data_IF_032948150439
#
_entry.id   IF_032948150439
#
_cell.length_a   1.000
_cell.length_b   1.000
_cell.length_c   1.000
_cell.angle_alpha   90.00
_cell.angle_beta   90.00
_cell.angle_gamma   90.00
#
_symmetry.space_group_name_H-M   'P 1'
#
loop_
_entity.id
_entity.type
_entity.pdbx_description
1 polymer ?
#
# COMPACT_ATOMS: atom_id res chain seq x y z
N UNK A 1 0.65 -18.12 32.78
CA UNK A 1 1.52 -17.15 33.22
C UNK A 1 2.18 -17.47 31.97
N UNK A 2 2.55 -16.81 30.85
CA UNK A 2 3.41 -16.72 29.76
C UNK A 2 3.54 -15.35 29.07
N UNK A 3 5.42 -15.05 29.40
CA UNK A 3 6.21 -14.06 29.02
C UNK A 3 5.61 -13.39 28.08
N UNK A 4 5.41 -11.73 28.15
CA UNK A 4 5.27 -11.01 27.45
C UNK A 4 6.82 -11.12 26.06
N UNK A 5 6.39 -11.52 25.09
CA UNK A 5 7.22 -11.56 23.82
C UNK A 5 6.65 -9.68 23.46
N UNK A 6 7.59 -8.87 23.95
CA UNK A 6 7.85 -7.55 23.34
C UNK A 6 8.52 -8.08 21.65
N UNK A 7 7.30 -7.48 21.25
CA UNK A 7 7.66 -6.93 19.42
C UNK A 7 8.42 -5.90 19.31
N UNK A 8 9.96 -6.94 18.34
CA UNK A 8 11.10 -5.96 17.87
C UNK A 8 10.53 -4.66 16.86
N UNK A 9 9.90 -4.66 16.55
CA UNK A 9 9.21 -3.79 15.69
C UNK A 9 8.64 -2.17 16.08
N UNK A 10 8.41 -2.14 17.53
CA UNK A 10 7.98 -0.62 18.03
C UNK A 10 9.07 0.02 18.74
N UNK A 11 10.35 -0.98 18.17
CA UNK A 11 11.33 0.60 18.49
C UNK A 11 11.75 0.90 17.71
N UNK A 12 11.46 0.51 15.58
CA UNK A 12 11.90 1.03 14.78
C UNK A 12 11.12 2.64 14.28
N UNK A 13 9.92 2.65 15.06
CA UNK A 13 8.63 3.15 14.95
C UNK A 13 9.01 5.04 15.71
N UNK A 14 9.82 5.12 16.56
CA UNK A 14 10.14 6.21 17.57
C UNK A 14 11.05 7.18 17.03
N UNK A 15 10.45 8.36 16.38
CA UNK A 15 11.18 9.23 15.98
C UNK A 15 12.11 10.40 16.91
N UNK A 16 13.18 9.29 17.37
CA UNK A 16 14.06 9.63 18.56
C UNK A 16 14.19 11.62 18.32
N UNK A 17 13.85 12.02 19.37
CA UNK A 17 14.07 13.50 19.68
C UNK A 17 15.58 13.98 19.02
N UNK A 18 15.53 15.08 18.81
CA UNK A 18 16.93 16.14 18.26
C UNK A 18 17.62 15.95 19.36
N UNK A 19 19.14 14.90 19.10
CA UNK A 19 19.85 15.05 19.92
C UNK A 19 21.14 15.44 19.01
N UNK A 20 21.63 16.88 19.71
CA UNK A 20 22.42 17.84 19.24
C UNK A 20 23.39 17.15 17.88
N UNK A 21 23.41 17.96 16.85
CA UNK A 21 24.29 17.17 16.14
C UNK A 21 26.05 17.70 16.64
N UNK A 22 26.28 16.35 16.56
CA UNK A 22 28.05 16.42 16.69
C UNK A 22 28.46 16.34 15.45
N UNK A 23 29.47 17.40 14.76
CA UNK A 23 29.69 18.16 13.94
C UNK A 23 29.94 16.38 12.80
N UNK A 24 29.50 15.83 12.01
CA UNK A 24 30.09 14.86 10.90
C UNK A 24 30.09 15.65 9.61
N UNK A 25 31.98 15.56 10.02
CA UNK A 25 32.35 16.32 8.72
C UNK A 25 33.07 15.61 7.56
N UNK A 26 31.53 15.23 6.71
CA UNK A 26 31.55 14.32 5.63
C UNK A 26 31.67 15.47 4.46
N UNK A 27 32.49 16.00 4.13
CA UNK A 27 32.65 16.66 2.48
C UNK A 27 31.70 16.24 1.78
N UNK A 28 31.03 17.18 0.87
CA UNK A 28 30.54 16.72 0.03
C UNK A 28 31.48 15.83 -1.13
N UNK A 29 31.54 14.56 -1.37
CA UNK A 29 32.46 14.48 -2.82
C UNK A 29 31.89 14.76 -3.56
N UNK A 30 32.82 15.86 -3.87
CA UNK A 30 32.43 16.82 -5.16
C UNK A 30 33.02 15.67 -6.60
N UNK A 31 32.09 14.50 -6.78
CA UNK A 31 32.09 13.85 -7.98
C UNK A 31 32.52 14.52 -8.65
N UNK A 32 33.96 13.91 -9.73
CA UNK A 32 34.50 14.54 -10.69
C UNK A 32 33.59 14.55 -12.02
N UNK A 33 33.43 15.46 -12.90
CA UNK A 33 33.68 14.63 -14.63
C UNK A 33 31.72 14.84 -15.00
N UNK A 34 30.92 15.42 -15.41
CA UNK A 34 29.78 15.41 -16.60
C UNK A 34 29.01 14.33 -16.70
N UNK A 35 28.72 13.70 -15.28
CA UNK A 35 27.85 12.43 -15.48
C UNK A 35 26.12 12.73 -14.78
N UNK A 36 24.86 12.33 -14.52
CA UNK A 36 24.31 12.14 -14.08
C UNK A 36 24.23 11.95 -12.41
N UNK A 37 23.44 12.73 -11.69
CA UNK A 37 23.64 12.06 -9.89
C UNK A 37 22.92 11.27 -9.74
N UNK A 38 23.82 10.00 -8.33
CA UNK A 38 22.88 9.24 -7.78
C UNK A 38 21.29 9.92 -7.62
N UNK A 39 20.34 9.24 -7.42
CA UNK A 39 19.52 9.68 -6.26
C UNK A 39 19.12 10.03 -4.87
N UNK A 40 19.45 8.73 -4.64
CA UNK A 40 20.05 8.40 -3.12
C UNK A 40 21.29 8.96 -2.56
N UNK A 41 21.29 10.29 -2.05
CA UNK A 41 22.70 10.59 -1.38
C UNK A 41 22.81 9.66 -0.09
N UNK A 42 24.40 9.73 0.54
CA UNK A 42 24.60 9.08 1.32
C UNK A 42 23.84 9.11 2.36
N UNK A 43 23.24 10.86 2.97
CA UNK A 43 22.67 11.02 3.61
C UNK A 43 21.41 10.31 3.58
N UNK A 44 20.97 10.37 2.44
CA UNK A 44 19.10 9.90 2.23
C UNK A 44 19.14 8.19 2.28
N UNK A 45 20.37 7.64 1.83
CA UNK A 45 20.49 6.13 2.65
C UNK A 45 20.52 5.72 3.31
N UNK A 46 21.28 5.84 4.25
CA UNK A 46 21.73 6.09 5.87
C UNK A 46 20.18 6.47 6.61
N UNK A 47 19.26 6.99 6.27
CA UNK A 47 18.18 7.51 7.04
C UNK A 47 17.06 6.54 6.76
N UNK A 48 17.10 6.23 5.01
CA UNK A 48 16.27 5.03 4.33
C UNK A 48 16.64 3.73 4.80
N UNK A 49 17.92 3.41 5.22
CA UNK A 49 18.12 2.43 5.52
C UNK A 49 18.00 1.69 7.09
N UNK A 50 18.00 2.87 8.29
CA UNK A 50 17.43 2.69 9.22
C UNK A 50 15.94 2.35 9.79
N UNK A 51 15.08 3.03 8.01
CA UNK A 51 13.58 2.59 8.39
C UNK A 51 13.41 1.24 7.84
N UNK A 52 14.56 0.48 7.43
CA UNK A 52 14.41 -1.01 6.74
C UNK A 52 14.36 -0.48 5.48
N UNK A 53 14.69 0.13 5.00
CA UNK A 53 14.87 -0.38 3.10
C UNK A 53 16.23 -0.74 2.84
N UNK A 54 16.29 -1.40 1.93
CA UNK A 54 17.79 -2.13 0.82
C UNK A 54 17.23 -0.90 -0.45
N UNK A 55 18.47 -0.16 -0.01
CA UNK A 55 18.37 0.36 -1.55
C UNK A 55 18.77 -0.06 -2.43
N UNK A 56 18.57 0.08 -3.82
CA UNK A 56 18.90 -0.59 -4.90
C UNK A 56 19.64 0.27 -6.23
N UNK A 57 20.72 -0.23 -6.54
CA UNK A 57 21.59 0.89 -7.00
C UNK A 57 21.34 2.26 -6.80
N UNK A 58 21.44 3.16 -7.48
CA UNK A 58 20.88 4.38 -7.48
C UNK A 58 19.85 5.60 -7.03
N UNK A 59 18.69 4.56 -7.43
CA UNK A 59 17.10 5.44 -7.25
C UNK A 59 16.22 4.00 -6.65
N UNK A 60 16.41 3.15 -6.24
CA UNK A 60 15.45 2.19 -5.94
C UNK A 60 15.25 1.56 -5.38
N UNK A 61 14.38 0.89 -4.27
CA UNK A 61 13.97 -0.11 -3.15
C UNK A 61 13.48 -0.92 -2.74
N UNK A 62 13.74 -1.39 -2.10
CA UNK A 62 12.86 -2.79 -1.77
C UNK A 62 12.63 -2.75 -0.03
N UNK A 63 12.03 -3.39 0.25
CA UNK A 63 11.30 -3.41 2.11
C UNK A 63 10.82 -4.27 2.34
N UNK A 64 10.75 -5.22 3.44
CA UNK A 64 10.19 -6.47 3.89
C UNK A 64 8.88 -5.40 5.04
N UNK A 65 7.53 -5.73 4.12
CA UNK A 65 6.11 -5.46 4.80
C UNK A 65 5.70 -6.07 5.55
N UNK A 66 5.07 -5.14 6.49
CA UNK A 66 4.86 -5.77 8.05
C UNK A 66 3.86 -6.86 8.00
N UNK A 67 3.02 -7.09 6.48
CA UNK A 67 1.92 -8.08 7.03
C UNK A 67 2.88 -9.64 6.05
N UNK A 68 4.02 -8.80 5.07
CA UNK A 68 4.83 -10.38 4.86
C UNK A 68 5.02 -10.80 6.45
N UNK A 69 5.52 -10.10 7.56
CA UNK A 69 6.08 -10.70 8.71
C UNK A 69 5.15 -11.61 9.54
N UNK A 70 3.81 -10.73 9.76
CA UNK A 70 2.56 -11.30 9.99
C UNK A 70 2.67 -12.44 9.58
N UNK A 71 2.29 -12.53 8.50
CA UNK A 71 1.62 -14.09 7.24
C UNK A 71 2.59 -14.94 7.77
N UNK A 72 4.11 -14.58 7.79
CA UNK A 72 5.37 -15.46 7.98
C UNK A 72 4.67 -16.01 9.26
N UNK A 73 4.44 -15.48 10.55
CA UNK A 73 3.97 -15.74 11.18
C UNK A 73 2.38 -16.58 11.58
N UNK A 74 1.55 -16.35 10.75
CA UNK A 74 0.51 -16.95 10.71
C UNK A 74 -0.54 -16.31 11.70
N UNK A 75 -0.44 -15.03 11.64
CA UNK A 75 -0.67 -14.07 12.15
C UNK A 75 -1.69 -13.34 11.52
N UNK A 76 -2.37 -13.36 9.78
CA UNK A 76 -2.99 -12.62 9.22
C UNK A 76 -2.46 -12.18 8.23
N UNK A 77 -2.67 -12.07 6.92
CA UNK A 77 -2.83 -11.38 5.82
C UNK A 77 -2.87 -10.04 5.72
N UNK A 78 -2.39 -9.15 4.76
CA UNK A 78 -3.02 -7.98 4.69
C UNK A 78 -4.22 -7.73 3.65
N UNK A 79 -5.12 -6.69 4.23
CA UNK A 79 -6.84 -6.49 3.22
C UNK A 79 -6.38 -7.15 1.72
N UNK A 80 -5.10 -7.31 0.94
CA UNK A 80 -5.34 -7.73 -0.34
C UNK A 80 -5.33 -9.15 -0.46
N UNK A 81 -5.17 -10.19 0.53
CA UNK A 81 -5.53 -10.94 0.99
C UNK A 81 -6.94 -11.58 0.90
N UNK A 82 -7.73 -10.78 1.79
CA UNK A 82 -9.51 -11.03 1.70
C UNK A 82 -9.75 -10.15 0.49
N UNK A 83 -9.43 -9.35 -0.33
CA UNK A 83 -9.64 -9.19 -1.41
C UNK A 83 -9.50 -9.40 -2.67
N UNK A 84 -8.10 -10.20 -3.15
CA UNK A 84 -7.73 -10.59 -4.27
C UNK A 84 -7.18 -12.24 -3.97
N UNK A 85 -6.83 -12.33 -3.28
CA UNK A 85 -6.37 -13.55 -2.50
C UNK A 85 -4.87 -13.62 -2.73
N UNK A 86 -4.04 -12.33 -2.46
CA UNK A 86 -2.66 -12.05 -2.74
C UNK A 86 -2.40 -12.71 -1.21
N UNK A 87 -1.38 -13.52 -0.89
CA UNK A 87 -0.52 -13.89 -0.06
C UNK A 87 0.60 -13.07 0.34
N UNK A 88 0.67 -12.01 1.56
CA UNK A 88 1.65 -11.34 1.67
C UNK A 88 2.31 -11.95 2.40
N UNK A 89 2.62 -12.96 2.58
CA UNK A 89 4.57 -13.58 2.87
C UNK A 89 5.14 -13.85 1.54
N UNK A 90 4.41 -14.49 0.01
CA UNK A 90 4.89 -14.01 -1.04
C UNK A 90 4.88 -12.41 -1.89
N UNK A 91 4.42 -11.61 -1.08
CA UNK A 91 4.55 -10.46 -1.74
C UNK A 91 6.15 -9.79 -1.50
N UNK A 92 6.35 -9.01 -3.00
CA UNK A 92 7.73 -7.96 -2.97
C UNK A 92 6.95 -6.70 -2.76
N UNK A 93 7.38 -5.66 -1.88
CA UNK A 93 7.05 -4.55 -1.79
C UNK A 93 8.48 -3.74 -2.20
N UNK A 94 8.28 -3.24 -3.56
CA UNK A 94 9.46 -2.83 -3.94
C UNK A 94 9.24 -1.55 -4.57
N UNK A 95 10.30 -0.41 -5.03
CA UNK A 95 9.97 0.38 -5.58
C UNK A 95 11.31 1.03 -6.84
N UNK A 96 10.95 0.67 -8.05
CA UNK A 96 12.27 1.26 -9.01
C UNK A 96 12.57 2.56 -8.63
N UNK A 97 11.59 3.95 -8.22
CA UNK A 97 11.74 5.19 -8.06
C UNK A 97 11.25 5.22 -6.43
N UNK A 98 12.23 6.17 -5.89
CA UNK A 98 11.92 6.78 -4.90
C UNK A 98 11.71 7.84 -4.66
N UNK A 99 11.65 9.00 -5.75
CA UNK A 99 11.26 10.10 -6.55
C UNK A 99 9.51 10.32 -6.59
N UNK A 100 9.62 11.33 -5.94
CA UNK A 100 7.65 11.42 -6.60
C UNK A 100 7.32 12.75 -7.04
N UNK A 101 6.36 13.17 -7.87
CA UNK A 101 5.95 13.98 -8.08
C UNK A 101 4.62 15.20 -7.24
N UNK A 102 4.96 14.51 -6.02
CA UNK A 102 3.21 15.00 -4.89
C UNK A 102 4.58 15.02 -3.72
N UNK A 103 4.00 15.64 -2.83
CA UNK A 103 4.39 16.14 -1.04
C UNK A 103 2.95 16.04 -0.36
N UNK A 104 2.50 14.66 -0.59
CA UNK A 104 0.77 14.58 0.03
C UNK A 104 0.98 14.62 1.55
N UNK A 105 0.34 14.97 2.48
CA UNK A 105 0.09 15.67 3.91
C UNK A 105 0.07 14.22 4.42
N UNK A 106 -0.11 13.36 4.01
CA UNK A 106 -0.50 11.93 4.38
C UNK A 106 1.01 10.86 4.60
N UNK A 107 1.74 11.37 3.16
CA UNK A 107 2.99 10.77 2.89
C UNK A 107 3.78 10.86 3.87
N UNK A 108 4.27 9.62 4.33
CA UNK A 108 5.69 9.37 5.39
C UNK A 108 6.89 9.79 5.05
N UNK A 109 6.72 10.17 3.76
CA UNK A 109 8.24 10.31 3.03
C UNK A 109 8.11 11.94 3.27
N UNK A 110 7.44 12.91 3.65
CA UNK A 110 7.07 14.39 3.19
C UNK A 110 7.79 15.25 2.66
N UNK A 111 9.10 14.92 3.82
CA UNK A 111 10.65 16.08 3.27
C UNK A 111 11.73 15.21 3.02
N UNK A 112 11.72 13.53 3.01
CA UNK A 112 13.10 13.08 3.01
C UNK A 112 13.52 12.38 1.15
N UNK A 113 12.06 12.72 0.40
CA UNK A 113 12.00 12.38 -0.81
C UNK A 113 12.85 13.50 -1.82
N UNK A 114 13.87 12.70 -3.33
CA UNK A 114 13.55 13.46 -4.33
C UNK A 114 12.66 13.51 -5.08
N UNK A 115 12.51 14.89 -5.51
CA UNK A 115 11.47 15.41 -6.31
C UNK A 115 11.72 15.81 -7.14
N UNK A 116 11.06 16.12 -8.43
CA UNK A 116 11.44 16.10 -9.81
C UNK A 116 10.24 15.92 -10.58
N UNK A 117 10.10 17.01 -11.73
CA UNK A 117 9.22 17.07 -12.87
C UNK A 117 9.79 16.10 -14.35
N UNK A 118 10.77 16.09 -14.39
CA UNK A 118 11.35 14.81 -14.91
C UNK A 118 12.44 14.11 -14.43
N UNK A 119 12.96 12.91 -14.92
CA UNK A 119 14.27 11.99 -14.35
C UNK A 119 15.70 12.80 -14.85
N UNK A 120 15.83 12.80 -13.74
CA UNK A 120 17.66 13.86 -13.73
C UNK A 120 18.24 13.04 -13.59
N UNK A 121 17.96 11.81 -13.20
CA UNK A 121 19.26 11.18 -12.33
C UNK A 121 20.05 10.37 -12.99
N UNK A 122 20.68 9.49 -12.55
CA UNK A 122 21.41 7.83 -13.51
C UNK A 122 20.65 6.69 -13.19
N UNK A 123 20.07 6.45 -14.71
CA UNK A 123 19.17 5.24 -14.97
C UNK A 123 19.98 4.02 -14.46
N UNK A 124 19.30 3.28 -13.54
CA UNK A 124 20.05 2.34 -13.14
C UNK A 124 19.67 0.76 -14.09
N UNK A 125 20.04 -0.41 -14.85
CA UNK A 125 19.10 -0.93 -15.49
C UNK A 125 18.14 -1.97 -14.61
N UNK A 126 17.05 -2.38 -15.70
CA UNK A 126 16.31 -2.61 -14.91
C UNK A 126 16.11 -4.44 -14.84
N UNK A 127 16.95 -5.29 -15.28
CA UNK A 127 17.18 -6.22 -14.82
C UNK A 127 18.44 -6.56 -13.40
N UNK A 128 19.29 -5.19 -13.87
CA UNK A 128 20.14 -5.47 -12.35
C UNK A 128 19.47 -4.75 -10.41
N UNK A 129 18.11 -4.08 -11.30
CA UNK A 129 16.96 -3.48 -10.12
C UNK A 129 15.95 -4.84 -10.06
N UNK A 130 15.82 -5.62 -11.19
CA UNK A 130 14.75 -6.56 -10.29
C UNK A 130 15.48 -8.11 -9.60
N UNK A 131 16.83 -8.05 -10.05
CA UNK A 131 17.44 -9.01 -9.37
C UNK A 131 18.03 -8.72 -7.91
N UNK A 132 18.34 -7.52 -7.96
CA UNK A 132 18.90 -7.19 -6.68
C UNK A 132 17.84 -7.14 -5.44
N UNK A 133 16.51 -6.52 -6.44
CA UNK A 133 15.35 -6.09 -5.39
C UNK A 133 14.94 -7.68 -4.92
N UNK A 134 14.99 -9.11 -5.69
CA UNK A 134 14.83 -10.61 -5.06
C UNK A 134 15.45 -10.82 -4.50
N UNK A 135 17.12 -10.63 -4.89
CA UNK A 135 17.85 -11.06 -3.74
C UNK A 135 17.72 -10.34 -2.16
N UNK A 136 17.61 -9.27 -2.10
CA UNK A 136 17.46 -8.62 -1.25
C UNK A 136 16.24 -8.95 -0.55
N UNK A 137 15.13 -9.07 -0.97
CA UNK A 137 13.90 -9.44 -0.37
C UNK A 137 14.07 -11.09 0.31
N UNK A 138 14.47 -11.70 -0.46
CA UNK A 138 14.53 -13.50 -0.37
C UNK A 138 15.42 -13.14 1.25
N UNK A 139 16.92 -12.47 1.14
CA UNK A 139 17.55 -12.42 2.10
C UNK A 139 17.01 -11.98 3.49
N UNK A 140 15.92 -10.85 3.60
CA UNK A 140 15.15 -10.53 4.45
C UNK A 140 14.64 -11.52 4.94
N UNK A 141 13.98 -12.24 4.09
CA UNK A 141 12.58 -13.28 4.53
C UNK A 141 13.65 -14.29 5.24
N UNK A 142 14.75 -14.84 4.69
CA UNK A 142 15.72 -15.61 5.41
C UNK A 142 15.80 -15.04 7.04
N UNK A 143 16.01 -14.16 6.95
CA UNK A 143 16.65 -13.46 8.47
C UNK A 143 15.58 -13.63 9.34
N UNK A 144 14.00 -14.14 9.02
CA UNK A 144 12.74 -14.59 9.70
C UNK A 144 12.87 -15.79 10.16
N UNK A 145 13.76 -16.75 9.75
CA UNK A 145 14.42 -18.00 10.39
C UNK A 145 14.65 -18.40 11.75
N UNK A 146 13.73 -18.76 12.66
CA UNK A 146 14.24 -18.92 13.88
C UNK A 146 13.60 -17.77 14.79
N UNK A 147 13.11 -17.11 14.77
CA UNK A 147 12.53 -16.18 14.93
C UNK A 147 10.95 -16.07 15.69
N UNK A 148 10.34 -15.91 16.65
CA UNK A 148 9.55 -17.12 17.47
C UNK A 148 7.89 -16.65 16.38
N UNK A 149 7.05 -17.77 16.35
CA UNK A 149 5.96 -18.08 16.17
C UNK A 149 6.26 -18.00 14.33
N UNK A 150 7.22 -17.79 13.76
CA UNK A 150 6.76 -18.29 12.03
C UNK A 150 7.19 -19.37 11.55
N UNK A 151 6.24 -19.52 10.88
CA UNK A 151 5.74 -21.24 10.25
C UNK A 151 7.00 -21.59 9.48
N UNK A 152 7.91 -22.55 8.99
CA UNK A 152 8.51 -23.35 8.44
C UNK A 152 7.83 -23.16 6.88
N UNK A 153 6.81 -23.92 6.51
CA UNK A 153 5.96 -23.89 4.96
C UNK A 153 5.89 -22.08 4.89
N UNK A 154 5.35 -21.51 5.45
CA UNK A 154 5.24 -19.96 5.05
C UNK A 154 7.02 -19.54 4.96
N UNK A 155 7.63 -20.02 5.99
CA UNK A 155 9.28 -18.94 5.53
C UNK A 155 9.55 -19.79 3.97
N UNK A 156 9.55 -20.95 3.93
CA UNK A 156 10.29 -22.11 2.97
C UNK A 156 9.45 -20.98 1.40
N UNK A 157 7.72 -21.21 1.11
CA UNK A 157 7.02 -20.47 0.40
C UNK A 157 7.24 -18.88 0.32
N UNK A 158 7.40 -18.15 1.47
CA UNK A 158 8.40 -17.05 1.22
C UNK A 158 9.70 -16.20 0.13
N UNK A 159 10.34 -17.21 -0.04
CA UNK A 159 11.54 -17.47 -0.44
C UNK A 159 11.59 -17.39 -1.87
N UNK A 160 10.36 -17.34 -2.49
CA UNK A 160 10.03 -17.16 -3.72
C UNK A 160 9.18 -16.37 -3.89
N UNK A 161 8.76 -15.30 -3.76
CA UNK A 161 8.36 -13.77 -3.93
C UNK A 161 7.17 -14.28 -5.43
N UNK A 162 5.82 -14.45 -5.21
CA UNK A 162 5.05 -14.29 -6.77
C UNK A 162 4.51 -13.00 -7.42
N UNK A 163 4.64 -12.12 -6.63
CA UNK A 163 4.38 -10.86 -6.95
C UNK A 163 4.98 -9.80 -6.20
N UNK A 164 4.98 -8.34 -7.46
CA UNK A 164 5.49 -6.96 -6.93
C UNK A 164 3.52 -6.35 -7.41
N UNK A 165 2.66 -6.85 -7.13
CA UNK A 165 1.57 -6.12 -7.37
C UNK A 165 1.20 -5.62 -8.41
N UNK A 166 1.59 -6.30 -9.59
CA UNK A 166 1.49 -6.18 -10.57
C UNK A 166 0.13 -6.48 -11.76
N UNK A 167 -0.56 -7.29 -11.31
CA UNK A 167 -1.48 -7.93 -11.65
C UNK A 167 -3.43 -6.85 -11.09
N UNK A 168 -2.79 -5.94 -10.80
CA UNK A 168 -3.49 -5.05 -9.87
C UNK A 168 -3.15 -3.17 -10.91
N UNK A 169 -3.76 -2.61 -11.98
CA UNK A 169 -3.00 -1.22 -12.05
C UNK A 169 -4.15 -0.47 -11.36
N UNK A 170 -3.31 0.28 -10.30
CA UNK A 170 -3.95 1.76 -8.93
C UNK A 170 -3.44 2.60 -9.67
N UNK A 171 -4.40 3.75 -9.19
CA UNK A 171 -4.53 4.89 -9.45
C UNK A 171 -5.12 5.44 -8.02
N UNK A 172 -4.51 6.44 -7.34
CA UNK A 172 -4.36 6.61 -5.64
C UNK A 172 -5.51 8.33 -6.13
N UNK A 173 -6.47 7.91 -5.42
CA UNK A 173 -7.75 8.97 -5.54
C UNK A 173 -7.77 9.64 -4.21
N UNK A 174 -6.89 10.57 -3.85
CA UNK A 174 -6.69 10.81 -2.38
C UNK A 174 -7.55 12.46 -1.86
N UNK A 175 -8.21 12.67 -3.25
CA UNK A 175 -9.19 13.55 -2.97
C UNK A 175 -10.49 13.42 -4.17
N UNK A 176 -11.67 14.46 -4.49
CA UNK A 176 -12.45 14.33 -5.37
C UNK A 176 -12.79 15.07 -6.15
N UNK A 177 -11.84 16.45 -5.73
CA UNK A 177 -12.42 18.11 -6.43
C UNK A 177 -10.56 18.51 -6.67
N UNK A 178 -10.84 19.22 -7.65
CA UNK A 178 -9.04 20.47 -7.85
C UNK A 178 -8.71 20.99 -6.84
N UNK A 179 -9.27 21.66 -5.89
CA UNK A 179 -9.00 22.15 -5.10
C UNK A 179 -8.65 21.24 -3.65
N UNK A 180 -9.44 19.93 -3.27
CA UNK A 180 -8.84 19.25 -2.32
C UNK A 180 -7.60 18.19 -2.54
N UNK A 181 -7.97 18.38 -3.45
CA UNK A 181 -6.51 17.11 -4.60
C UNK A 181 -5.33 18.13 -4.42
N UNK A 182 -5.04 18.77 -4.70
CA UNK A 182 -3.88 20.40 -4.44
C UNK A 182 -3.86 20.38 -2.49
N UNK A 183 -4.69 20.31 -1.52
CA UNK A 183 -4.36 20.86 -0.64
C UNK A 183 -3.80 19.17 -0.29
N UNK A 184 -4.40 18.30 -0.32
CA UNK A 184 -3.99 17.01 -0.08
C UNK A 184 -2.84 16.46 -0.55
N UNK A 185 -1.94 16.32 -1.83
CA UNK A 185 -1.36 15.70 -2.65
C UNK A 185 0.16 17.16 -2.56
N UNK A 186 -0.34 18.09 -2.77
CA UNK A 186 0.67 19.41 -3.22
C UNK A 186 1.69 18.63 -4.20
N UNK A 187 0.83 19.09 -5.27
CA UNK A 187 1.31 18.29 -7.07
C UNK A 187 2.80 19.93 -7.08
N UNK A 188 3.57 18.71 -7.94
CA UNK A 188 4.56 19.71 -8.23
C UNK A 188 3.94 20.46 -9.62
N UNK A 189 2.82 19.39 -10.28
CA UNK A 189 2.47 20.09 -12.00
C UNK A 189 1.63 20.86 -11.64
N UNK A 190 1.44 22.03 -12.58
CA UNK A 190 0.36 22.86 -12.35
C UNK A 190 -0.87 22.08 -13.50
N UNK A 191 -0.52 21.63 -14.09
CA UNK A 191 -2.06 20.41 -14.99
C UNK A 191 -2.23 19.19 -14.24
N UNK A 192 -1.82 19.03 -12.59
CA UNK A 192 -1.85 18.01 -11.94
C UNK A 192 -3.23 17.44 -12.20
N UNK A 193 -4.50 18.22 -12.03
CA UNK A 193 -5.73 18.02 -12.31
C UNK A 193 -6.05 17.24 -13.39
N UNK A 194 -5.97 18.04 -14.32
CA UNK A 194 -5.94 17.07 -15.95
C UNK A 194 -5.28 15.86 -16.17
N UNK A 195 -4.01 15.49 -16.19
CA UNK A 195 -3.23 14.64 -15.78
C UNK A 195 -3.92 13.56 -15.07
N UNK A 196 -4.43 13.93 -14.04
CA UNK A 196 -5.14 13.10 -12.94
C UNK A 196 -6.41 12.30 -13.61
N UNK A 197 -7.32 13.34 -13.91
CA UNK A 197 -8.25 13.02 -14.84
C UNK A 197 -8.50 12.11 -16.23
N UNK A 198 -6.54 12.53 -16.69
CA UNK A 198 -6.61 11.37 -17.91
C UNK A 198 -6.17 10.11 -17.41
N UNK A 199 -5.78 10.06 -16.69
CA UNK A 199 -5.17 8.81 -15.63
C UNK A 199 -6.26 8.28 -15.66
N UNK A 200 -7.29 8.60 -14.74
CA UNK A 200 -8.81 7.70 -14.56
C UNK A 200 -9.11 6.96 -15.79
N UNK A 201 -9.31 8.35 -16.98
CA UNK A 201 -9.57 8.12 -18.11
C UNK A 201 -8.58 6.65 -18.78
N UNK A 202 -7.38 6.79 -18.83
CA UNK A 202 -6.86 5.72 -19.02
C UNK A 202 -6.40 4.49 -18.38
N UNK A 203 -7.02 4.57 -17.33
CA UNK A 203 -7.11 2.78 -16.70
C UNK A 203 -8.83 2.23 -17.11
N UNK A 204 -9.75 3.07 -17.55
CA UNK A 204 -10.98 2.45 -18.35
C UNK A 204 -10.13 1.52 -19.60
N UNK A 205 -9.48 2.16 -20.63
CA UNK A 205 -8.91 1.23 -21.69
C UNK A 205 -7.87 0.27 -21.39
N UNK A 206 -7.73 -0.36 -20.18
CA UNK A 206 -7.11 -1.60 -19.58
C UNK A 206 -8.11 -2.70 -19.66
N UNK A 207 -8.05 -3.78 -20.40
CA UNK A 207 -8.08 -5.63 -20.00
C UNK A 207 -7.85 -5.88 -18.48
N UNK A 208 -6.57 -5.51 -17.95
CA UNK A 208 -6.24 -5.85 -16.65
C UNK A 208 -7.16 -5.26 -15.88
N UNK A 209 -7.23 -5.55 -14.67
CA UNK A 209 -7.61 -5.53 -13.03
C UNK A 209 -7.47 -3.91 -13.28
N UNK A 210 -8.57 -3.19 -12.97
CA UNK A 210 -7.59 -1.95 -12.62
C UNK A 210 -8.57 -1.02 -11.23
N UNK A 211 -7.47 -0.63 -10.45
CA UNK A 211 -8.21 -0.26 -9.47
C UNK A 211 -8.10 1.35 -9.15
N UNK A 212 -9.14 2.12 -8.81
CA UNK A 212 -9.14 3.12 -7.75
C UNK A 212 -9.15 2.88 -6.13
N UNK A 213 -8.02 3.44 -5.67
CA UNK A 213 -7.65 3.58 -4.39
C UNK A 213 -7.87 4.78 -3.42
N UNK A 214 -9.03 4.96 -2.68
CA UNK A 214 -9.51 6.11 -1.79
C UNK A 214 -8.43 6.08 -0.93
N UNK A 215 -8.09 7.25 -0.23
CA UNK A 215 -7.30 7.37 0.86
C UNK A 215 -8.24 8.09 1.79
N UNK A 216 -9.34 7.63 2.65
CA UNK A 216 -10.54 8.96 3.32
C UNK A 216 -9.32 8.98 4.75
N UNK A 217 -9.92 10.30 4.38
CA UNK A 217 -9.25 11.44 5.26
C UNK A 217 -10.19 12.10 6.29
N UNK A 218 -10.56 12.02 7.64
CA UNK A 218 -11.87 12.40 8.34
C UNK A 218 -12.00 13.82 8.27
N UNK A 219 -12.40 14.66 7.80
CA UNK A 219 -12.58 16.09 7.92
C UNK A 219 -11.90 16.66 6.81
N UNK A 220 -11.75 15.97 5.86
CA UNK A 220 -10.65 16.35 4.48
C UNK A 220 -11.47 16.26 3.40
N UNK A 221 -11.19 14.67 3.05
CA UNK A 221 -11.88 14.31 1.60
C UNK A 221 -13.34 13.80 1.87
N UNK A 222 -13.55 13.05 3.17
CA UNK A 222 -14.70 12.42 3.53
C UNK A 222 -15.92 12.41 3.09
N UNK A 223 -16.08 13.91 2.67
CA UNK A 223 -17.47 14.45 2.61
C UNK A 223 -17.96 14.89 0.99
N UNK A 224 -16.68 14.74 0.09
CA UNK A 224 -17.00 14.69 -1.32
C UNK A 224 -17.53 13.20 -2.08
N UNK A 225 -18.63 12.78 -1.14
CA UNK A 225 -19.20 11.86 -1.88
C UNK A 225 -19.79 11.37 -3.58
N UNK A 226 -20.49 13.01 -3.98
CA UNK A 226 -21.02 12.87 -5.19
C UNK A 226 -20.17 13.61 -6.28
N UNK A 227 -18.75 14.04 -5.61
CA UNK A 227 -17.72 14.60 -6.69
C UNK A 227 -16.88 13.16 -7.25
N UNK A 228 -16.76 11.93 -5.15
CA UNK A 228 -15.92 10.76 -6.37
C UNK A 228 -16.99 10.13 -7.07
N UNK A 229 -18.42 9.82 -6.66
CA UNK A 229 -19.48 9.62 -7.99
C UNK A 229 -19.20 9.94 -9.58
N UNK A 230 -18.49 10.88 -9.73
CA UNK A 230 -18.39 11.48 -10.95
C UNK A 230 -17.10 10.91 -11.32
N UNK A 231 -16.06 11.28 -10.22
CA UNK A 231 -15.12 10.17 -10.73
C UNK A 231 -15.03 9.09 -11.11
N UNK A 232 -15.68 8.06 -10.17
CA UNK A 232 -16.34 6.78 -10.64
C UNK A 232 -16.55 6.28 -12.08
N UNK A 233 -17.95 7.29 -12.32
CA UNK A 233 -18.55 7.38 -13.57
C UNK A 233 -17.40 7.84 -14.83
N UNK A 234 -16.63 8.43 -14.38
CA UNK A 234 -15.29 9.08 -15.60
C UNK A 234 -14.88 8.13 -16.16
N UNK A 235 -13.87 7.02 -15.42
CA UNK A 235 -13.18 6.33 -16.01
C UNK A 235 -13.33 4.28 -15.49
N UNK A 236 -14.58 4.38 -14.42
CA UNK A 236 -15.16 3.15 -14.30
C UNK A 236 -14.24 1.53 -14.10
N UNK A 237 -13.71 1.99 -13.00
CA UNK A 237 -12.55 1.08 -12.63
C UNK A 237 -12.84 -0.55 -12.44
N UNK A 238 -12.55 -1.69 -12.73
CA UNK A 238 -12.57 -2.80 -11.80
C UNK A 238 -13.09 -2.61 -10.24
N UNK A 239 -12.31 -1.96 -9.93
CA UNK A 239 -12.16 -2.21 -8.48
C UNK A 239 -12.34 -0.77 -7.40
N UNK A 240 -13.00 0.06 -6.24
CA UNK A 240 -12.91 0.38 -5.66
C UNK A 240 -12.03 0.33 -4.38
N UNK A 241 -10.60 0.23 -3.42
CA UNK A 241 -10.11 0.33 -2.34
C UNK A 241 -10.98 1.73 -1.78
N UNK A 242 -11.48 1.63 -0.41
CA UNK A 242 -11.86 2.46 0.21
C UNK A 242 -11.25 1.79 1.48
N UNK A 243 -9.97 2.99 2.03
CA UNK A 243 -8.89 2.73 2.65
C UNK A 243 -9.16 4.12 3.98
N UNK A 244 -9.19 3.79 4.78
CA UNK A 244 -8.55 5.17 6.33
C UNK A 244 -7.20 5.25 6.42
N UNK A 245 -7.07 6.17 6.53
CA UNK A 245 -5.84 6.80 6.55
C UNK A 245 -5.03 6.08 7.60
N UNK A 246 -3.77 5.48 7.01
CA UNK A 246 -2.81 5.51 8.59
C UNK A 246 -2.16 6.71 9.01
N UNK A 247 -2.43 6.75 10.11
CA UNK A 247 -1.50 8.02 11.07
C UNK A 247 0.20 7.99 11.01
N UNK A 248 0.81 8.67 10.29
CA UNK A 248 2.40 8.04 9.96
C UNK A 248 3.32 9.13 10.95
N UNK A 249 2.80 9.81 11.78
CA UNK A 249 3.48 10.85 12.95
C UNK A 249 3.42 12.23 12.30
N UNK A 250 3.60 12.94 13.54
CA UNK A 250 3.40 14.75 13.25
C UNK A 250 5.13 15.16 12.45
N UNK A 251 4.56 15.81 11.47
CA UNK A 251 5.82 16.17 10.81
C UNK A 251 5.68 17.69 10.90
N UNK A 252 6.62 18.61 10.61
CA UNK A 252 6.38 20.45 11.23
C UNK A 252 5.51 20.80 9.84
N UNK A 253 5.15 19.80 9.31
CA UNK A 253 4.18 20.67 7.33
C UNK A 253 2.95 20.09 7.80
N UNK A 254 2.65 18.68 8.31
CA UNK A 254 1.50 17.74 8.12
C UNK A 254 0.74 18.81 9.10
N UNK A 255 -0.65 18.63 8.98
CA UNK A 255 -2.00 19.08 9.85
C UNK A 255 -2.45 17.64 9.96
N UNK A 256 -2.22 17.02 10.06
CA UNK A 256 -3.20 15.54 10.27
C UNK A 256 -2.62 14.98 11.92
N UNK A 257 -3.61 14.43 12.24
CA UNK A 257 -3.77 14.25 13.89
C UNK A 257 -4.32 12.52 13.65
N UNK A 258 -4.41 12.21 14.53
CA UNK A 258 -4.86 10.91 15.03
C UNK A 258 -6.88 11.13 14.69
N UNK A 259 -7.04 12.44 15.24
CA UNK A 259 -8.63 12.73 15.05
C UNK A 259 -9.16 12.23 13.53
N UNK A 260 -7.96 12.60 12.24
CA UNK A 260 -8.60 12.66 10.93
C UNK A 260 -8.22 11.20 10.64
N UNK A 261 -7.86 10.07 11.34
CA UNK A 261 -7.92 8.66 10.96
C UNK A 261 -9.61 8.01 11.19
N UNK A 262 -10.03 7.71 9.76
CA UNK A 262 -11.38 7.13 10.31
C UNK A 262 -11.42 5.72 10.92
N UNK A 263 -12.89 5.97 11.86
CA UNK A 263 -12.88 4.23 12.06
C UNK A 263 -13.54 3.52 11.05
N UNK A 264 -13.43 2.05 10.91
CA UNK A 264 -14.06 1.31 10.04
C UNK A 264 -15.28 1.32 10.02
N UNK A 265 -15.96 1.92 10.60
CA UNK A 265 -17.75 2.39 10.87
C UNK A 265 -17.50 3.02 9.78
N UNK A 266 -16.90 4.47 9.99
CA UNK A 266 -16.93 5.51 9.15
C UNK A 266 -16.55 5.31 7.36
N UNK A 267 -15.73 4.41 7.49
CA UNK A 267 -15.17 3.88 5.92
C UNK A 267 -16.37 2.96 5.19
N UNK A 268 -17.09 2.09 5.97
CA UNK A 268 -18.41 1.01 6.40
C UNK A 268 -19.52 2.25 5.37
N UNK A 269 -19.89 3.13 5.98
CA UNK A 269 -20.93 4.23 5.96
C UNK A 269 -20.67 4.65 4.89
N UNK A 270 -19.34 5.30 4.32
CA UNK A 270 -18.97 5.76 3.30
C UNK A 270 -18.89 5.25 1.75
N UNK A 271 -18.72 3.79 2.01
CA UNK A 271 -18.74 2.38 1.13
C UNK A 271 -20.30 2.75 0.86
N UNK A 272 -20.95 2.70 1.57
CA UNK A 272 -22.10 2.15 1.29
C UNK A 272 -22.61 3.11 0.69
N UNK A 273 -23.11 4.50 0.90
CA UNK A 273 -23.32 5.76 0.28
C UNK A 273 -22.70 5.83 -0.89
N UNK A 274 -21.43 5.71 -1.05
CA UNK A 274 -20.62 5.33 -2.24
C UNK A 274 -21.00 4.52 -3.77
N UNK A 275 -21.56 3.54 -3.14
CA UNK A 275 -22.02 2.39 -3.75
C UNK A 275 -23.65 2.87 -4.00
N UNK A 276 -24.62 2.92 -3.64
CA UNK A 276 -25.86 3.74 -3.56
C UNK A 276 -25.86 4.76 -4.71
N UNK A 277 -24.72 5.84 -4.67
CA UNK A 277 -24.87 6.84 -5.62
C UNK A 277 -24.09 6.17 -7.07
N UNK A 278 -23.34 5.05 -7.10
CA UNK A 278 -23.41 4.68 -8.58
C UNK A 278 -24.42 3.92 -8.99
N UNK A 279 -25.44 4.07 -8.70
CA UNK A 279 -26.68 3.53 -9.74
C UNK A 279 -26.95 2.24 -9.65
N UNK A 280 -25.78 1.02 -8.72
CA UNK A 280 -25.84 -0.09 -9.14
C UNK A 280 -25.21 -0.65 -9.63
N UNK A 281 -24.33 -0.19 -10.71
CA UNK A 281 -22.87 -0.19 -11.22
C UNK A 281 -21.54 -0.77 -10.04
N UNK A 282 -21.38 -0.24 -9.10
CA UNK A 282 -21.07 -0.89 -7.85
C UNK A 282 -21.71 -1.39 -6.93
N UNK A 283 -20.92 -1.93 -5.83
CA UNK A 283 -21.54 -3.08 -4.68
C UNK A 283 -20.60 -3.16 -3.49
N UNK A 284 -20.79 -3.04 -2.52
CA UNK A 284 -19.85 -3.41 -1.39
C UNK A 284 -19.36 -4.71 -1.71
N UNK A 285 -18.63 -5.40 -1.76
CA UNK A 285 -17.86 -7.07 -2.12
C UNK A 285 -17.73 -7.60 -1.42
N UNK A 286 -16.25 -6.30 -0.44
CA UNK A 286 -15.20 -7.27 0.32
C UNK A 286 -15.12 -6.00 1.72
N UNK A 287 -14.93 -6.00 2.97
CA UNK A 287 -14.06 -5.57 3.99
C UNK A 287 -12.95 -6.24 4.78
N UNK A 288 -11.71 -5.62 4.95
CA UNK A 288 -11.12 -6.13 5.56
C UNK A 288 -10.90 -5.18 6.91
N UNK A 289 -12.01 -5.19 8.55
CA UNK A 289 -11.93 -4.57 9.57
C UNK A 289 -10.39 -4.10 9.94
N UNK A 290 -9.48 -4.66 9.97
CA UNK A 290 -7.40 -4.88 10.61
C UNK A 290 -7.24 -3.79 9.68
N UNK A 291 -7.19 -3.70 8.44
CA UNK A 291 -6.93 -2.32 7.53
C UNK A 291 -7.45 -1.38 7.63
N UNK A 292 -8.67 -1.33 7.55
CA UNK A 292 -9.83 -0.37 7.87
C UNK A 292 -9.65 -0.07 6.55
N UNK A 293 -10.76 -1.10 5.53
CA UNK A 293 -10.51 -1.28 4.13
C UNK A 293 -11.84 -1.79 3.64
N UNK A 294 -12.64 -1.32 2.92
CA UNK A 294 -13.52 -1.85 2.16
C UNK A 294 -13.62 -1.66 0.75
N UNK A 295 -14.01 -2.60 0.07
CA UNK A 295 -14.02 -3.13 -1.36
C UNK A 295 -15.43 -2.92 -2.23
N UNK A 296 -15.34 -1.93 -3.08
CA UNK A 296 -16.47 -1.79 -4.20
C UNK A 296 -16.07 -2.91 -5.41
N UNK A 297 -16.62 -3.76 -5.89
CA UNK A 297 -16.74 -4.07 -7.07
C UNK A 297 -17.59 -3.82 -8.40
N UNK A 298 -17.50 -3.72 -9.20
CA UNK A 298 -17.65 -3.94 -10.58
C UNK A 298 -19.15 -5.16 -10.73
N UNK A 299 -20.29 -4.64 -10.45
CA UNK A 299 -21.26 -5.72 -10.41
C UNK A 299 -21.70 -6.84 -11.87
N UNK A 300 -21.64 -6.09 -13.11
CA UNK A 300 -21.58 -6.67 -14.08
C UNK A 300 -20.79 -7.83 -14.61
N UNK A 301 -19.58 -7.51 -13.49
CA UNK A 301 -18.08 -8.02 -14.17
C UNK A 301 -17.62 -8.93 -13.23
N UNK A 302 -17.77 -8.85 -11.79
CA UNK A 302 -17.24 -9.59 -10.88
C UNK A 302 -18.25 -10.19 -10.18
N UNK A 303 -19.46 -9.95 -10.16
CA UNK A 303 -20.76 -10.39 -9.30
C UNK A 303 -21.40 -11.51 -10.70
N UNK A 304 -20.91 -12.76 -10.73
CA UNK A 304 -21.60 -14.08 -11.33
C UNK A 304 -22.50 -15.03 -10.43
N UNK A 305 -24.07 -15.31 -11.01
CA UNK A 305 -24.95 -15.80 -9.64
C UNK A 305 -24.92 -15.31 -8.46
N UNK A 306 -25.00 -14.01 -8.09
CA UNK A 306 -24.95 -13.38 -7.41
C UNK A 306 -23.45 -13.89 -6.01
N UNK A 307 -22.70 -14.62 -6.41
CA UNK A 307 -21.59 -14.41 -5.85
C UNK A 307 -20.24 -13.70 -6.16
N UNK A 308 -19.48 -13.38 -5.83
CA UNK A 308 -18.50 -12.30 -5.76
C UNK A 308 -17.16 -13.28 -6.53
N UNK A 309 -16.39 -12.59 -7.85
CA UNK A 309 -14.91 -13.63 -7.90
C UNK A 309 -14.05 -12.65 -8.38
N UNK A 310 -14.40 -11.90 -6.65
CA UNK A 310 -12.94 -10.79 -6.65
C UNK A 310 -11.43 -11.66 -6.61
N UNK A 311 -11.35 -12.67 -6.41
CA UNK A 311 -10.04 -13.69 -6.17
C UNK A 311 -9.15 -13.74 -7.59
N UNK A 312 -8.08 -13.62 -7.46
CA UNK A 312 -7.03 -14.25 -8.79
C UNK A 312 -6.39 -15.50 -8.53
N UNK A 313 -7.01 -16.05 -9.93
CA UNK A 313 -6.53 -17.34 -9.72
C UNK A 313 -4.74 -16.91 -10.40
N UNK A 314 -3.94 -16.97 -9.75
CA UNK A 314 -2.85 -16.57 -9.70
C UNK A 314 -1.78 -17.89 -10.76
N UNK A 315 -1.99 -18.70 -10.48
CA UNK A 315 -1.76 -19.86 -11.60
C UNK A 315 -2.18 -20.03 -13.33
N UNK A 316 -3.64 -19.76 -13.18
CA UNK A 316 -3.83 -19.20 -14.22
C UNK A 316 -3.46 -18.07 -14.99
N UNK A 317 -3.63 -16.84 -14.12
CA UNK A 317 -2.73 -15.62 -14.62
C UNK A 317 -1.45 -15.39 -14.92
N UNK A 318 -0.72 -16.46 -14.78
CA UNK A 318 1.19 -16.92 -14.64
C UNK A 318 1.13 -17.57 -15.99
N UNK A 319 -0.06 -18.31 -16.08
CA UNK A 319 -0.24 -19.23 -17.74
C UNK A 319 -0.39 -18.08 -18.84
N UNK A 320 -1.60 -17.54 -18.17
CA UNK A 320 -2.01 -16.23 -19.40
C UNK A 320 -0.87 -15.52 -19.61
N UNK A 321 -0.43 -14.70 -19.01
CA UNK A 321 1.50 -13.57 -18.93
C UNK A 321 2.08 -14.67 -19.81
N UNK A 322 2.76 -15.96 -19.63
CA UNK A 322 3.96 -16.59 -20.20
C UNK A 322 3.10 -17.09 -21.75
N UNK A 323 1.88 -16.84 -21.83
CA UNK A 323 1.32 -17.59 -23.22
C UNK A 323 1.52 -16.10 -24.57
N UNK A 324 1.71 -14.99 -24.41
CA UNK A 324 1.80 -13.90 -25.21
C UNK A 324 0.57 -13.31 -25.21
N UNK A 325 -0.78 -14.11 -25.20
CA UNK A 325 -1.73 -13.87 -25.95
C UNK A 325 -2.61 -12.64 -25.25
N UNK A 326 -3.49 -12.03 -26.12
CA UNK A 326 -4.11 -10.94 -25.30
C UNK A 326 -5.43 -11.76 -24.44
N UNK A 327 -5.58 -11.34 -22.94
CA UNK A 327 -6.53 -11.42 -21.88
C UNK A 327 -7.03 -10.59 -21.13
N UNK A 328 -7.96 -10.70 -20.51
CA UNK A 328 -8.73 -9.69 -19.24
C UNK A 328 -9.21 -9.71 -18.27
N UNK A 329 -9.11 -9.09 -17.51
CA UNK A 329 -9.14 -9.16 -16.07
C UNK A 329 -10.28 -10.80 -15.70
N UNK A 330 -11.09 -10.89 -16.52
CA UNK A 330 -12.03 -12.27 -16.74
C UNK A 330 -11.96 -13.64 -16.47
N UNK A 331 -10.38 -13.84 -17.45
CA UNK A 331 -9.99 -15.06 -17.61
C UNK A 331 -8.96 -15.29 -16.39
N UNK A 332 -8.44 -14.84 -15.30
CA UNK A 332 -8.34 -15.25 -14.13
C UNK A 332 -9.11 -15.17 -13.23
N UNK A 333 -10.40 -14.81 -13.13
CA UNK A 333 -11.02 -14.49 -11.74
C UNK A 333 -11.44 -15.99 -10.91
N UNK A 334 -11.56 -15.98 -9.49
CA UNK A 334 -11.27 -17.17 -8.46
C UNK A 334 -12.69 -16.29 -8.06
N UNK A 335 -13.11 -17.44 -7.37
CA UNK A 335 -14.37 -16.61 -6.76
C UNK A 335 -14.12 -16.22 -4.83
N UNK A 336 -14.38 -15.40 -4.54
CA UNK A 336 -14.11 -14.85 -3.59
C UNK A 336 -14.85 -15.70 -2.14
N UNK A 337 -13.86 -16.09 -0.99
CA UNK A 337 -14.22 -16.49 -0.02
C UNK A 337 -15.35 -15.75 0.97
N UNK A 338 -16.36 -16.95 1.71
CA UNK A 338 -17.47 -16.36 2.28
C UNK A 338 -17.34 -15.66 3.29
N UNK A 339 -15.92 -15.65 3.92
CA UNK A 339 -15.15 -15.14 5.33
C UNK A 339 -14.99 -13.54 4.78
N UNK A 340 -14.23 -13.37 3.50
CA UNK A 340 -13.88 -12.15 2.23
C UNK A 340 -15.09 -11.20 2.31
N UNK A 341 -16.19 -11.74 2.19
CA UNK A 341 -17.33 -10.95 1.87
C UNK A 341 -17.67 -10.26 2.49
N UNK A 342 -18.36 -9.06 2.31
CA UNK A 342 -19.26 -7.74 3.36
C UNK A 342 -19.76 -8.01 4.03
N UNK A 343 -19.86 -8.11 5.18
CA UNK A 343 -20.68 -8.19 6.67
C UNK A 343 -20.48 -9.79 7.12
N UNK A 344 -19.29 -10.66 6.45
CA UNK A 344 -19.42 -11.83 7.31
C UNK A 344 -18.69 -11.42 8.55
N UNK A 345 -19.03 -12.02 9.56
CA UNK A 345 -18.29 -12.27 10.78
C UNK A 345 -16.89 -12.67 11.06
N UNK A 346 -16.00 -12.88 9.98
CA UNK A 346 -14.37 -12.76 10.26
C UNK A 346 -14.14 -11.59 9.80
N UNK A 347 -15.16 -10.31 9.46
CA UNK A 347 -14.67 -9.19 8.71
C UNK A 347 -13.60 -9.07 7.88
N UNK A 348 -13.58 -10.14 7.36
CA UNK A 348 -12.54 -10.28 6.00
C UNK A 348 -10.98 -10.80 6.72
N UNK A 349 -10.58 -11.21 7.83
CA UNK A 349 -9.70 -12.21 8.35
C UNK A 349 -10.02 -13.55 8.13
N UNK A 350 -9.20 -13.98 7.89
CA UNK A 350 -8.87 -15.53 7.43
C UNK A 350 -9.21 -16.16 8.42
N UNK A 351 -10.16 -17.24 8.16
CA UNK A 351 -10.26 -18.12 9.41
C UNK A 351 -9.26 -18.73 9.97
N UNK A 352 -8.45 -19.42 8.99
CA UNK A 352 -7.29 -20.60 8.81
C UNK A 352 -6.23 -19.76 9.61
N UNK A 353 -6.18 -18.28 9.98
CA UNK A 353 -4.73 -17.57 10.77
C UNK A 353 -5.90 -17.00 11.73
N UNK A 354 -4.15 -16.52 12.92
CA UNK A 354 -4.24 -16.17 14.21
C UNK A 354 -4.27 -15.26 14.40
N UNK A 355 -5.56 -14.32 14.60
CA UNK A 355 -5.84 -12.65 14.74
C UNK A 355 -5.10 -12.28 16.19
N UNK A 356 -3.61 -11.96 15.89
CA UNK A 356 -2.74 -11.09 16.43
C UNK A 356 -3.32 -9.88 17.03
N UNK A 357 -3.94 -9.78 18.71
CA UNK A 357 -4.43 -7.95 19.10
C UNK A 357 -3.17 -7.94 20.21
N UNK A 358 -2.57 -6.81 19.38
CA UNK A 358 -1.97 -5.98 20.69
C UNK A 358 -2.78 -6.13 22.09
N UNK A 359 -2.31 -5.91 23.35
CA UNK A 359 -2.65 -5.62 24.76
C UNK A 359 -2.69 -4.07 24.61
N UNK A 360 -3.54 -3.48 24.26
CA UNK A 360 -3.17 -1.78 24.04
C UNK A 360 -3.38 -1.75 25.84
N UNK A 361 -2.38 -1.55 26.79
CA UNK A 361 -1.87 -1.20 28.13
C UNK A 361 -2.22 0.36 28.11
N UNK A 362 -2.96 1.04 27.90
CA UNK A 362 -3.16 2.53 28.33
C UNK A 362 -3.86 2.29 29.34
N UNK A 363 -3.52 2.67 30.32
CA UNK A 363 -4.03 2.49 32.22
C UNK A 363 -3.38 1.86 33.41
N UNK A 364 -2.28 1.38 33.15
CA UNK A 364 -1.75 0.99 34.51
C UNK A 364 -0.74 2.61 35.46
N UNK A 365 -0.55 3.16 34.69
CA UNK A 365 0.32 4.35 35.70
C UNK A 365 -0.43 5.48 36.07
N UNK A 366 -1.85 5.75 35.74
CA UNK A 366 -2.42 6.71 36.76
C UNK A 366 -2.85 6.63 37.76
N UNK A 367 -2.55 5.63 38.74
CA UNK A 367 -3.04 5.45 40.48
C UNK A 367 -2.02 4.64 41.24
N UNK A 368 -0.85 5.63 40.98
CA UNK A 368 0.46 5.51 42.03
C UNK A 368 0.48 7.03 42.65
N UNK A 369 0.13 7.16 43.75
CA UNK A 369 0.28 7.70 44.96
C UNK A 369 -0.63 9.60 44.23
#
# INVERSE_FOLDING_TARGET
>A
MVDGEVDMEDIAGKALGRRQNGKVEGGLMKGGENGPRDMVTPIIRTSLEKQGYKILGSHSGVKICRWTKSQLRGRGGCYKHSFYGIESHRCMEATPSLACANKCVFCWRHHTNPVGKSWKWKMDDPLDIVNAAIDQHTKMVKQMKGVPGVKPDKLEEGLSPRHCALSLLYVSVDAATKESLKAVDRPLFSDFWERFLDSLKSLHEKDQRTVYRLTLVKGWNAEEIDAYANLLSLGQPDFIEIKGVTYCGSSATSKLTMENVPWHSDVKEFSEVLASKSGGVYEVACEHAHSCCVLLAKVDKFKINGKWHTWIDYDRFHELVTSGKPFSSQDYMAMTPSWAVYGAEEGGFDPEQSRYRKERRHGAAALKN
#
